data_IF_346640338042
#
_entry.id   IF_346640338042
#
_cell.length_a   1.000
_cell.length_b   1.000
_cell.length_c   1.000
_cell.angle_alpha   90.00
_cell.angle_beta   90.00
_cell.angle_gamma   90.00
#
_symmetry.space_group_name_H-M   'P 1'
#
loop_
_entity.id
_entity.type
_entity.pdbx_description
1 polymer ?
#
# COMPACT_ATOMS: atom_id res chain seq x y z
N UNK A 1 -3.18 -18.07 1.37
CA UNK A 1 -4.67 -18.38 0.97
C UNK A 1 -4.05 -17.20 -0.82
N UNK A 2 -4.09 -15.70 -0.04
CA UNK A 2 -4.29 -14.85 -1.08
C UNK A 2 -2.86 -15.21 -2.18
N UNK A 3 -1.58 -16.06 -1.45
CA UNK A 3 -0.36 -15.87 -2.51
C UNK A 3 -0.77 -17.03 -3.17
N UNK A 4 -1.01 -18.12 -2.62
CA UNK A 4 -1.47 -19.10 -3.50
C UNK A 4 -2.47 -19.09 -4.52
N UNK A 5 -3.75 -18.37 -4.21
CA UNK A 5 -4.21 -18.60 -4.60
C UNK A 5 -4.08 -17.18 -6.43
N UNK A 6 -3.32 -16.71 -6.20
CA UNK A 6 -2.79 -15.69 -7.01
C UNK A 6 -1.56 -16.15 -7.94
N UNK A 7 -0.78 -17.07 -7.42
CA UNK A 7 0.24 -17.82 -7.98
C UNK A 7 -0.18 -19.05 -8.64
N UNK A 8 -1.17 -19.46 -8.77
CA UNK A 8 -2.24 -20.67 -9.48
C UNK A 8 -2.65 -20.09 -10.53
N UNK A 9 -2.90 -18.94 -10.72
CA UNK A 9 -3.35 -18.09 -11.73
C UNK A 9 -2.04 -17.73 -12.90
N UNK A 10 -2.78 -17.78 -14.44
CA UNK A 10 -1.89 -17.75 -15.44
C UNK A 10 -2.20 -16.23 -16.45
N UNK A 11 -1.31 -15.50 -16.57
CA UNK A 11 -1.94 -14.77 -17.43
C UNK A 11 -2.05 -13.16 -16.77
N UNK A 12 -2.98 -12.76 -17.01
CA UNK A 12 -3.03 -11.25 -16.58
C UNK A 12 -4.21 -11.48 -15.41
N UNK A 13 -3.88 -10.68 -14.53
CA UNK A 13 -4.73 -10.31 -13.35
C UNK A 13 -5.70 -9.27 -13.62
N UNK A 14 -6.92 -9.00 -13.03
CA UNK A 14 -7.44 -7.76 -13.00
C UNK A 14 -7.98 -7.92 -11.37
N UNK A 15 -7.54 -6.43 -10.70
CA UNK A 15 -7.81 -6.42 -8.67
C UNK A 15 -8.55 -5.59 -9.11
N UNK A 16 -10.16 -5.25 -8.14
CA UNK A 16 -10.88 -4.60 -7.66
C UNK A 16 -10.82 -4.08 -6.17
N UNK A 17 -10.39 -2.58 -6.67
CA UNK A 17 -10.16 -2.30 -4.97
C UNK A 17 -10.72 -1.30 -4.84
N UNK A 18 -11.66 -1.48 -3.77
CA UNK A 18 -12.57 -0.44 -2.59
C UNK A 18 -12.48 -1.14 -1.35
N UNK A 19 -11.43 -0.27 -0.24
CA UNK A 19 -11.10 -0.13 0.40
C UNK A 19 -10.86 1.18 1.41
N UNK A 20 -11.08 1.44 2.97
CA UNK A 20 -10.54 2.44 3.57
C UNK A 20 -9.35 1.99 3.93
N UNK A 21 -8.68 1.30 4.65
CA UNK A 21 -7.00 0.48 4.42
C UNK A 21 -7.65 -0.33 5.91
N UNK A 22 -6.58 -0.85 6.40
CA UNK A 22 -6.41 -1.67 7.20
C UNK A 22 -5.03 -1.71 7.76
N UNK A 23 -4.08 -3.04 7.79
CA UNK A 23 -3.19 -2.99 8.44
C UNK A 23 -2.53 -3.18 7.60
N UNK A 24 -1.61 -1.93 7.59
CA UNK A 24 -0.11 -1.68 6.76
C UNK A 24 0.93 -3.21 6.60
N UNK A 25 1.31 -3.62 7.13
CA UNK A 25 1.93 -5.10 7.39
C UNK A 25 1.87 -6.22 6.36
N UNK A 26 0.06 -6.18 6.24
CA UNK A 26 -0.72 -7.08 5.38
C UNK A 26 -0.44 -6.26 4.12
N UNK A 27 -0.85 -5.47 3.97
CA UNK A 27 -0.96 -4.55 2.79
C UNK A 27 0.45 -5.00 1.91
N UNK A 28 1.84 -4.72 2.63
CA UNK A 28 3.43 -5.11 2.05
C UNK A 28 3.09 -5.97 1.56
N UNK A 29 2.71 -7.09 2.54
CA UNK A 29 2.70 -8.70 2.02
C UNK A 29 2.18 -8.78 0.58
N UNK A 30 0.81 -8.09 0.27
CA UNK A 30 0.29 -8.11 -0.80
C UNK A 30 0.90 -7.55 -1.77
N UNK A 31 1.25 -6.11 -1.95
CA UNK A 31 2.02 -5.33 -2.51
C UNK A 31 3.36 -6.14 -3.19
N UNK A 32 3.96 -7.29 -2.14
CA UNK A 32 5.03 -7.44 -2.64
C UNK A 32 4.97 -8.99 -3.21
N UNK A 33 3.85 -9.63 -3.26
CA UNK A 33 3.24 -10.78 -4.12
C UNK A 33 3.12 -9.99 -5.46
N UNK A 34 2.12 -8.93 -5.67
CA UNK A 34 1.97 -8.67 -6.72
C UNK A 34 2.86 -8.18 -7.74
N UNK A 35 4.27 -7.63 -7.22
CA UNK A 35 5.28 -7.34 -7.98
C UNK A 35 5.95 -8.30 -8.14
N UNK A 36 5.64 -9.44 -7.54
CA UNK A 36 6.22 -10.61 -8.07
C UNK A 36 5.53 -11.63 -8.80
N UNK A 37 4.26 -10.69 -9.65
CA UNK A 37 3.62 -11.73 -9.90
C UNK A 37 4.06 -11.84 -11.73
N UNK A 38 3.98 -12.73 -12.25
CA UNK A 38 5.20 -12.46 -13.34
C UNK A 38 4.27 -12.07 -15.08
N UNK A 39 2.31 -11.92 -14.69
CA UNK A 39 1.69 -11.82 -15.42
C UNK A 39 1.69 -9.98 -15.50
N UNK A 40 0.62 -9.15 -16.38
CA UNK A 40 0.03 -7.85 -15.76
C UNK A 40 -1.03 -7.66 -14.47
N UNK A 41 -0.87 -7.04 -13.96
CA UNK A 41 -1.86 -6.51 -12.39
C UNK A 41 -2.41 -5.49 -13.17
N UNK A 42 -4.04 -5.18 -13.02
CA UNK A 42 -4.51 -3.99 -13.68
C UNK A 42 -5.50 -3.77 -12.08
N UNK A 43 -5.06 -3.33 -11.64
CA UNK A 43 -5.96 -2.41 -10.32
C UNK A 43 -6.89 -1.20 -11.01
N UNK A 44 -8.17 -1.45 -10.22
CA UNK A 44 -9.53 -0.68 -10.70
C UNK A 44 -9.97 0.11 -9.31
N UNK A 45 -9.84 0.77 -9.10
CA UNK A 45 -10.55 1.58 -8.27
C UNK A 45 -11.89 2.30 -8.49
N UNK A 46 -12.53 1.19 -7.95
CA UNK A 46 -14.02 1.73 -8.18
C UNK A 46 -14.47 2.56 -7.33
N UNK A 47 -14.05 2.72 -5.83
CA UNK A 47 -14.43 3.65 -4.80
C UNK A 47 -13.43 4.31 -4.52
N UNK A 48 -13.07 3.52 -2.92
CA UNK A 48 -11.59 4.62 -2.42
C UNK A 48 -10.70 3.38 -2.19
N UNK A 49 -9.21 3.90 -2.70
CA UNK A 49 -8.34 3.63 -1.99
C UNK A 49 -7.32 4.51 -1.06
N UNK A 50 -7.63 4.05 0.51
CA UNK A 50 -7.19 4.99 1.29
C UNK A 50 -6.32 3.95 2.18
N UNK A 51 -4.83 4.87 2.56
CA UNK A 51 -4.39 4.58 3.78
C UNK A 51 -3.62 3.01 2.88
N UNK A 52 -3.68 1.40 3.75
CA UNK A 52 -2.94 0.66 3.42
C UNK A 52 -3.55 -0.16 1.84
N UNK A 53 -4.98 0.68 1.59
CA UNK A 53 -4.65 0.00 0.22
C UNK A 53 -4.69 0.45 -1.10
N UNK A 54 -3.93 1.98 -0.55
CA UNK A 54 -3.20 2.76 -1.29
C UNK A 54 -2.00 2.38 -1.78
N UNK A 55 -1.49 1.34 -0.69
CA UNK A 55 -0.24 0.81 -1.01
C UNK A 55 -0.19 -0.56 -2.21
N UNK A 56 -1.29 -1.43 -1.55
CA UNK A 56 -1.48 -2.30 -2.19
C UNK A 56 -1.50 -2.03 -4.05
N UNK A 57 -2.50 -0.40 -4.30
CA UNK A 57 -2.89 -0.13 -5.53
C UNK A 57 -1.20 0.18 -6.66
N UNK A 58 -0.55 1.00 -5.29
CA UNK A 58 1.04 0.95 -6.18
C UNK A 58 1.26 -0.03 -6.91
N UNK A 59 1.28 -1.18 -6.57
CA UNK A 59 1.80 -2.83 -7.10
C UNK A 59 1.30 -3.05 -8.41
N UNK A 60 0.34 -2.22 -9.30
CA UNK A 60 -0.53 -2.75 -10.55
C UNK A 60 0.73 -1.98 -11.80
N UNK A 61 0.72 -3.00 -13.04
CA UNK A 61 1.12 -2.48 -13.46
C UNK A 61 0.09 -1.44 -14.45
N UNK A 62 -1.18 -1.71 -14.26
CA UNK A 62 -1.86 -0.24 -14.49
C UNK A 62 -2.87 0.19 -13.63
N UNK A 63 -2.88 1.11 -13.42
CA UNK A 63 -3.78 1.78 -11.87
C UNK A 63 -4.91 2.25 -12.82
N UNK A 64 -6.26 2.17 -12.50
CA UNK A 64 -7.48 2.95 -13.48
C UNK A 64 -7.98 2.96 -12.40
N UNK A 65 -8.24 3.95 -12.09
CA UNK A 65 -9.47 5.23 -11.28
C UNK A 65 -10.61 5.61 -11.82
N UNK A 66 -11.90 5.07 -11.68
CA UNK A 66 -12.74 4.99 -11.86
C UNK A 66 -12.86 6.76 -11.86
N UNK A 67 -14.34 7.47 -12.30
CA UNK A 67 -14.39 8.83 -12.47
C UNK A 67 -15.00 9.68 -10.92
N UNK A 68 -15.32 9.17 -10.25
CA UNK A 68 -15.78 9.23 -9.00
C UNK A 68 -14.85 8.77 -7.86
N UNK A 69 -13.71 7.96 -7.95
CA UNK A 69 -13.12 7.39 -7.22
C UNK A 69 -12.45 8.02 -6.73
N UNK A 70 -11.67 7.89 -5.50
CA UNK A 70 -10.65 8.50 -4.33
C UNK A 70 -9.37 7.50 -3.80
N UNK A 71 -7.99 7.91 -3.89
CA UNK A 71 -7.18 7.83 -3.48
C UNK A 71 -6.32 8.82 -2.07
N UNK A 72 -6.37 7.93 -0.37
CA UNK A 72 -5.96 8.62 -0.16
C UNK A 72 -4.72 8.21 0.59
N UNK A 73 -3.70 8.81 0.90
CA UNK A 73 -2.37 8.21 1.57
C UNK A 73 -2.16 9.13 2.58
N UNK A 74 -1.89 8.75 3.70
CA UNK A 74 -1.32 9.48 5.17
C UNK A 74 -0.35 8.34 6.07
N UNK A 75 0.18 9.09 7.04
CA UNK A 75 1.19 8.42 7.81
C UNK A 75 0.56 6.86 8.49
N UNK A 76 1.33 5.67 8.49
CA UNK A 76 1.10 4.59 9.21
C UNK A 76 0.99 4.79 11.06
N UNK A 77 -0.02 4.36 11.53
CA UNK A 77 -1.06 4.46 12.56
C UNK A 77 -0.76 3.29 13.61
N UNK A 78 -0.48 2.74 15.14
CA UNK A 78 -0.42 1.87 15.72
C UNK A 78 -0.76 2.49 17.23
N UNK A 79 -0.94 1.81 17.78
CA UNK A 79 -1.37 1.74 19.17
C UNK A 79 -0.46 0.73 19.90
N UNK A 80 0.54 0.99 21.10
CA UNK A 80 1.76 0.94 21.60
C UNK A 80 1.06 1.23 23.56
N UNK A 81 1.21 -0.03 24.03
CA UNK A 81 1.38 -0.41 25.64
C UNK A 81 2.35 -1.08 26.34
N UNK A 82 2.63 -0.52 27.25
CA UNK A 82 3.54 -0.97 27.92
C UNK A 82 4.75 0.20 28.29
N UNK A 83 6.24 -0.20 28.38
CA UNK A 83 7.50 1.01 29.25
C UNK A 83 7.54 1.58 28.10
N UNK A 84 8.45 2.58 28.54
CA UNK A 84 8.90 3.65 28.05
C UNK A 84 9.73 3.07 26.63
N UNK A 85 10.45 1.94 26.71
CA UNK A 85 11.56 1.46 25.54
C UNK A 85 10.50 0.48 24.57
N UNK A 86 9.61 0.26 24.95
CA UNK A 86 8.61 -0.36 24.42
C UNK A 86 7.74 0.38 23.37
N UNK A 87 7.19 1.79 23.54
CA UNK A 87 6.62 2.72 23.08
C UNK A 87 7.87 3.15 22.34
N UNK A 88 9.60 3.51 22.45
CA UNK A 88 10.16 3.70 21.88
C UNK A 88 10.43 2.91 20.41
N UNK A 89 10.21 1.37 20.62
CA UNK A 89 10.40 0.18 19.57
C UNK A 89 9.36 0.87 18.82
N UNK A 90 7.99 0.85 19.15
CA UNK A 90 6.97 1.35 18.29
C UNK A 90 7.19 2.36 17.42
N UNK A 91 7.66 3.47 17.94
CA UNK A 91 8.08 4.88 17.30
C UNK A 91 8.82 4.62 15.96
N UNK A 92 10.18 3.74 16.45
CA UNK A 92 11.01 3.26 15.23
C UNK A 92 10.17 2.51 14.42
N UNK A 93 9.77 1.53 14.44
CA UNK A 93 9.11 0.30 13.77
C UNK A 93 7.94 1.20 12.49
N UNK A 94 7.52 2.43 12.79
CA UNK A 94 6.65 3.64 12.23
C UNK A 94 7.18 4.15 11.73
N UNK A 95 8.47 4.79 11.94
CA UNK A 95 9.47 4.97 10.87
C UNK A 95 10.42 4.48 9.94
N UNK A 96 10.39 2.91 10.39
CA UNK A 96 10.73 2.46 9.33
C UNK A 96 9.43 1.73 8.38
N UNK A 97 8.43 1.68 8.71
CA UNK A 97 7.20 1.54 7.86
C UNK A 97 6.86 2.16 7.04
N UNK A 98 6.74 3.75 7.24
CA UNK A 98 6.61 5.00 6.90
C UNK A 98 7.80 4.99 5.80
N UNK A 99 8.73 4.34 6.01
CA UNK A 99 10.20 4.59 4.81
C UNK A 99 9.89 3.69 3.43
N UNK A 100 9.41 2.50 4.02
CA UNK A 100 8.60 0.91 3.08
C UNK A 100 7.57 2.15 2.39
N UNK A 101 6.68 2.44 2.89
CA UNK A 101 5.46 2.77 2.07
C UNK A 101 5.97 3.79 0.87
N UNK A 102 6.83 5.00 1.68
CA UNK A 102 7.18 6.12 0.55
C UNK A 102 8.04 5.61 -0.55
N UNK A 103 8.67 4.05 -0.40
CA UNK A 103 9.64 3.41 -1.63
C UNK A 103 8.19 3.50 -2.81
N UNK A 104 7.18 2.61 -2.03
CA UNK A 104 5.85 2.17 -3.22
C UNK A 104 5.80 3.05 -3.98
N UNK A 105 5.17 4.51 -3.48
CA UNK A 105 4.55 5.94 -3.80
C UNK A 105 5.44 5.83 -4.51
N UNK A 106 7.17 6.13 -4.37
CA UNK A 106 7.81 6.87 -5.12
C UNK A 106 8.15 6.14 -6.45
N UNK A 107 8.29 4.55 -6.61
CA UNK A 107 8.04 3.74 -7.61
C UNK A 107 7.61 4.11 -8.52
N UNK A 108 6.07 4.12 -8.35
CA UNK A 108 4.81 4.17 -8.90
C UNK A 108 4.75 5.81 -9.37
N UNK A 109 4.70 6.38 -8.67
CA UNK A 109 4.16 8.03 -8.68
C UNK A 109 5.03 8.59 -9.60
N UNK A 110 6.53 8.30 -9.39
CA UNK A 110 7.91 9.37 -9.74
C UNK A 110 7.37 10.56 -9.40
N UNK A 111 6.90 10.46 -8.23
CA UNK A 111 7.37 11.86 -6.89
C UNK A 111 8.44 11.68 -6.20
N UNK A 112 8.91 12.96 -5.53
CA UNK A 112 10.15 13.07 -4.94
C UNK A 112 9.73 12.77 -3.55
N UNK A 113 10.59 11.94 -2.45
CA UNK A 113 10.21 11.63 -1.34
C UNK A 113 9.49 12.56 -0.29
N UNK A 114 10.30 13.76 -0.37
CA UNK A 114 9.86 14.96 0.03
C UNK A 114 8.49 15.18 -0.30
N UNK A 115 7.90 15.24 -1.74
CA UNK A 115 6.63 15.57 -1.69
C UNK A 115 5.67 14.19 -1.54
N UNK A 116 5.93 12.95 -1.33
CA UNK A 116 5.34 12.05 -0.66
C UNK A 116 4.98 12.21 0.74
N UNK A 117 5.87 12.50 1.36
CA UNK A 117 6.17 12.36 2.98
C UNK A 117 5.37 13.99 3.32
N UNK A 118 5.34 14.96 2.68
CA UNK A 118 4.41 15.83 2.74
C UNK A 118 3.04 15.48 2.58
N UNK A 119 2.17 15.04 1.67
CA UNK A 119 0.99 14.42 1.36
C UNK A 119 0.67 13.82 1.92
N UNK A 120 1.44 12.76 2.89
CA UNK A 120 1.25 11.68 3.97
C UNK A 120 1.26 12.53 5.21
N UNK A 121 1.87 13.17 5.56
CA UNK A 121 1.41 13.95 6.44
C UNK A 121 0.31 15.51 6.70
N UNK A 122 -0.43 15.42 6.08
CA UNK A 122 -1.15 16.33 5.40
C UNK A 122 -2.31 16.10 5.85
#
# INVERSE_FOLDING_TARGET
MFKDELFAEEGDVVIFLNSPGGDCIAASQIYTMLMEYTGNVTIKIDGIAASAASVIAMAGTSVLMAPTSLMMIHNPMTAAFGSKDEMEKAIEMLEEVKESIINAYELRTGLSRARISHLMDS
#
